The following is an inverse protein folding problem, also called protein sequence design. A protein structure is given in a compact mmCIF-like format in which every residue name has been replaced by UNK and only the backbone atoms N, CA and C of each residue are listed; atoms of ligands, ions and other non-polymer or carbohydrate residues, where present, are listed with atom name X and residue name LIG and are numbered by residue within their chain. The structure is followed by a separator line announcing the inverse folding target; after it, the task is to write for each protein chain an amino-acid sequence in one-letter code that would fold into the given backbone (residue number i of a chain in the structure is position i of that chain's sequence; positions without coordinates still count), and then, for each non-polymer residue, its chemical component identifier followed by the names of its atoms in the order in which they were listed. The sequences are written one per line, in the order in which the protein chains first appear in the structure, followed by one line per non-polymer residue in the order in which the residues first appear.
data_IF_647952736502
#
_entry.id   IF_647952736502
#
_cell.length_a   1.000
_cell.length_b   1.000
_cell.length_c   1.000
_cell.angle_alpha   90.00
_cell.angle_beta   90.00
_cell.angle_gamma   90.00
#
_symmetry.space_group_name_H-M   'P 1'
#
loop_
_entity.id
_entity.type
_entity.pdbx_description
1 polymer ?
#
# COMPACT_ATOMS: atom_id res chain seq x y z
N UNK A 1 -13.40 -29.03 7.62
CA UNK A 1 -12.67 -27.44 7.52
C UNK A 1 -13.51 -26.41 8.02
N UNK A 2 -12.76 -25.74 8.62
CA UNK A 2 -13.06 -23.73 8.75
C UNK A 2 -13.43 -23.82 7.59
N UNK A 3 -14.63 -23.11 6.84
CA UNK A 3 -14.63 -22.19 5.64
C UNK A 3 -14.40 -20.68 5.92
N UNK A 4 -13.24 -20.63 5.73
CA UNK A 4 -13.13 -19.20 5.54
C UNK A 4 -13.83 -18.08 4.55
N UNK A 5 -14.99 -17.59 4.82
CA UNK A 5 -15.50 -17.07 3.46
C UNK A 5 -15.03 -15.00 4.06
N UNK A 6 -15.24 -14.42 2.54
CA UNK A 6 -14.97 -12.95 2.70
C UNK A 6 -16.68 -12.00 3.18
N UNK A 7 -17.31 -12.93 3.76
CA UNK A 7 -18.35 -12.65 4.36
C UNK A 7 -18.39 -12.66 5.86
N UNK A 8 -17.76 -13.89 6.62
CA UNK A 8 -17.59 -14.06 7.56
C UNK A 8 -16.65 -12.34 8.10
N UNK A 9 -15.77 -12.54 7.15
CA UNK A 9 -14.72 -11.33 7.61
C UNK A 9 -15.22 -9.71 7.96
N UNK A 10 -16.33 -9.62 6.68
CA UNK A 10 -17.09 -8.24 6.64
C UNK A 10 -17.88 -8.06 7.66
N UNK A 11 -18.41 -9.40 8.06
CA UNK A 11 -19.31 -9.42 9.20
C UNK A 11 -19.03 -9.24 10.74
N UNK A 12 -17.62 -9.58 10.50
CA UNK A 12 -16.69 -9.28 11.81
C UNK A 12 -16.19 -7.77 11.67
N UNK A 13 -15.82 -6.90 10.63
CA UNK A 13 -15.53 -5.27 10.64
C UNK A 13 -17.02 -4.80 11.01
N UNK A 14 -18.25 -5.42 10.54
CA UNK A 14 -19.59 -4.66 10.67
C UNK A 14 -20.10 -4.39 11.81
N UNK A 15 -19.96 -5.70 12.56
CA UNK A 15 -19.99 -5.45 14.38
C UNK A 15 -18.66 -4.95 15.19
N UNK A 16 -17.94 -4.58 14.40
CA UNK A 16 -16.83 -3.98 15.36
C UNK A 16 -15.85 -5.22 16.11
N UNK A 17 -15.92 -6.51 15.72
CA UNK A 17 -14.99 -7.29 15.54
C UNK A 17 -13.42 -7.57 15.61
N UNK A 18 -12.86 -6.51 15.94
CA UNK A 18 -11.14 -6.50 15.36
C UNK A 18 -10.85 -7.31 16.06
N UNK A 19 -10.54 -8.08 17.08
CA UNK A 19 -9.68 -9.35 17.21
C UNK A 19 -10.03 -10.40 16.60
N UNK A 20 -11.81 -10.53 16.40
CA UNK A 20 -12.06 -11.34 15.71
C UNK A 20 -11.77 -11.23 14.25
N UNK A 21 -11.65 -10.33 13.58
CA UNK A 21 -11.35 -10.56 12.02
C UNK A 21 -9.71 -10.01 11.87
N UNK A 22 -8.78 -9.65 13.00
CA UNK A 22 -7.88 -10.13 13.00
C UNK A 22 -7.63 -11.44 13.18
N UNK A 23 -7.73 -12.51 13.88
CA UNK A 23 -7.24 -13.73 14.36
C UNK A 23 -7.88 -14.70 12.89
N UNK A 24 -9.43 -14.40 12.35
CA UNK A 24 -9.91 -14.70 11.32
C UNK A 24 -8.87 -14.59 10.22
N UNK A 25 -8.41 -13.95 9.66
CA UNK A 25 -7.68 -13.05 8.75
C UNK A 25 -5.99 -13.98 8.92
N UNK A 26 -5.38 -14.07 10.20
CA UNK A 26 -3.98 -14.53 10.07
C UNK A 26 -4.21 -16.52 9.62
N UNK A 27 -5.57 -16.66 10.25
CA UNK A 27 -5.91 -18.40 10.31
C UNK A 27 -6.68 -18.36 8.51
N UNK A 28 -6.56 -17.42 7.60
CA UNK A 28 -7.02 -17.58 6.33
C UNK A 28 -6.43 -17.93 5.84
N UNK A 29 -5.20 -16.71 5.79
CA UNK A 29 -3.93 -16.90 5.19
C UNK A 29 -2.94 -17.54 5.69
N UNK A 30 -3.11 -18.73 6.06
CA UNK A 30 -2.52 -20.02 6.25
C UNK A 30 -3.43 -21.19 5.58
N UNK A 31 -4.94 -21.08 5.09
CA UNK A 31 -5.43 -21.86 4.92
C UNK A 31 -5.18 -22.52 2.75
N UNK A 32 -5.09 -23.69 2.64
CA UNK A 32 -4.41 -23.78 1.56
C UNK A 32 -5.15 -23.16 0.19
N UNK A 33 -6.29 -22.41 0.56
CA UNK A 33 -7.25 -21.86 -0.31
C UNK A 33 -6.65 -20.30 -0.67
N UNK A 34 -5.82 -20.11 0.08
CA UNK A 34 -5.55 -18.11 0.08
C UNK A 34 -3.81 -18.77 -0.16
N UNK A 35 -3.90 -19.78 -0.07
CA UNK A 35 -1.88 -19.96 -0.14
C UNK A 35 -1.42 -19.38 -1.65
N UNK A 36 -0.57 -18.43 -1.50
CA UNK A 36 0.01 -17.93 -2.34
C UNK A 36 -0.73 -16.18 -3.31
N UNK A 37 -2.19 -15.87 -2.79
CA UNK A 37 -2.83 -14.87 -3.13
C UNK A 37 -2.88 -13.85 -2.77
N UNK A 38 -1.61 -13.10 -2.59
CA UNK A 38 -0.76 -12.01 -1.96
C UNK A 38 -2.23 -10.83 -2.21
N UNK A 39 -2.23 -10.81 -3.19
CA UNK A 39 -3.59 -9.53 -3.97
C UNK A 39 -4.95 -9.65 -2.97
N UNK A 40 -5.17 -11.06 -2.38
CA UNK A 40 -6.18 -10.91 -1.72
C UNK A 40 -6.43 -10.63 -0.27
N UNK A 41 -5.07 -11.11 0.24
CA UNK A 41 -4.68 -10.83 1.73
C UNK A 41 -3.94 -9.32 1.93
N UNK A 42 -3.98 -8.57 1.10
CA UNK A 42 -3.62 -7.33 0.74
C UNK A 42 -5.09 -6.38 0.56
N UNK A 43 -6.06 -6.66 -0.39
CA UNK A 43 -7.20 -6.07 0.35
C UNK A 43 -8.06 -6.49 1.43
N UNK A 44 -7.51 -7.63 2.26
CA UNK A 44 -8.39 -7.71 3.81
C UNK A 44 -7.46 -6.90 4.85
N UNK A 45 -5.76 -6.83 4.75
CA UNK A 45 -5.39 -6.24 5.45
C UNK A 45 -5.65 -4.49 5.30
N UNK A 46 -6.35 -4.30 4.07
CA UNK A 46 -6.69 -3.08 3.72
C UNK A 46 -7.70 -2.49 4.27
N UNK A 47 -8.84 -3.27 4.65
CA UNK A 47 -9.77 -3.44 5.16
C UNK A 47 -9.50 -3.20 6.67
N UNK A 48 -9.06 -4.16 7.33
CA UNK A 48 -8.63 -4.38 8.54
C UNK A 48 -8.43 -3.12 9.49
N UNK A 49 -7.62 -2.66 8.40
CA UNK A 49 -6.71 -1.31 8.84
C UNK A 49 -7.29 -0.34 8.62
N UNK A 50 -8.18 0.11 7.60
CA UNK A 50 -9.22 0.92 8.02
C UNK A 50 -10.62 0.71 9.28
N UNK A 51 -10.99 -0.45 9.50
CA UNK A 51 -11.85 -0.39 10.59
C UNK A 51 -11.16 -0.15 12.06
N UNK A 52 -9.57 -0.58 12.17
CA UNK A 52 -9.00 -0.25 12.93
C UNK A 52 -8.66 1.19 13.49
N UNK A 53 -8.36 1.87 12.15
CA UNK A 53 -8.22 3.17 12.27
C UNK A 53 -9.61 4.12 12.56
N UNK A 54 -10.51 3.60 12.22
CA UNK A 54 -11.90 3.92 12.20
C UNK A 54 -12.62 4.02 13.47
N UNK A 55 -11.71 3.01 14.26
CA UNK A 55 -12.46 2.57 15.54
C UNK A 55 -11.24 2.93 16.90
N UNK A 56 -10.29 3.48 16.27
CA UNK A 56 -9.39 4.27 17.12
C UNK A 56 -8.42 2.63 17.90
N UNK A 57 -8.14 1.99 17.13
CA UNK A 57 -7.40 1.08 17.61
C UNK A 57 -6.32 1.09 16.91
N UNK A 58 -5.10 2.03 17.63
CA UNK A 58 -3.50 2.23 16.60
C UNK A 58 -3.15 0.78 17.33
N UNK A 59 -3.08 0.31 18.01
CA UNK A 59 -2.32 -1.10 18.12
C UNK A 59 -2.12 -2.13 17.56
N UNK A 60 -3.66 -2.43 16.91
CA UNK A 60 -3.85 -3.30 15.38
C UNK A 60 -3.20 -2.64 14.09
N UNK A 61 -3.62 -1.06 14.17
CA UNK A 61 -2.92 -0.59 12.60
C UNK A 61 -1.61 -0.52 12.70
N UNK A 62 -0.64 -0.63 13.87
CA UNK A 62 0.65 -0.91 13.75
C UNK A 62 1.05 -1.81 13.34
N UNK A 63 0.45 -2.96 14.63
CA UNK A 63 0.74 -4.71 13.78
C UNK A 63 0.95 -4.92 12.44
N UNK A 64 -0.52 -4.34 11.68
CA UNK A 64 -0.71 -4.67 10.30
C UNK A 64 0.48 -3.71 9.54
N UNK A 65 1.15 -2.58 9.86
CA UNK A 65 2.11 -1.89 9.40
C UNK A 65 2.86 -2.54 9.16
N UNK A 66 3.46 -2.69 10.46
CA UNK A 66 4.70 -3.55 10.90
C UNK A 66 5.16 -4.57 10.19
N UNK A 67 3.74 -5.66 10.13
CA UNK A 67 3.26 -7.22 9.03
C UNK A 67 3.57 -6.76 7.31
N UNK A 68 3.67 -5.00 7.38
CA UNK A 68 3.70 -5.28 5.54
C UNK A 68 5.28 -5.12 5.10
N UNK A 69 5.83 -5.98 4.54
CA UNK A 69 6.95 -5.78 3.80
C UNK A 69 7.24 -5.02 2.25
N UNK A 70 6.16 -4.79 1.60
CA UNK A 70 5.90 -4.00 0.02
C UNK A 70 6.63 -2.33 0.76
N UNK A 71 7.22 -1.78 0.22
CA UNK A 71 7.46 -0.45 0.53
C UNK A 71 6.06 0.14 0.12
N UNK A 72 5.80 0.27 -0.66
CA UNK A 72 4.37 1.14 -1.36
C UNK A 72 3.51 1.00 -0.58
N UNK A 73 2.60 -0.13 -0.38
CA UNK A 73 1.87 -0.57 0.12
C UNK A 73 2.25 -0.39 1.87
N UNK A 74 3.24 -0.32 2.67
CA UNK A 74 3.41 0.50 3.72
C UNK A 74 3.36 1.60 3.95
N UNK A 75 3.68 2.49 3.09
CA UNK A 75 3.52 3.47 2.68
C UNK A 75 2.34 4.30 2.83
N UNK A 76 1.48 3.41 2.08
CA UNK A 76 0.14 3.93 1.88
C UNK A 76 -0.40 3.83 3.08
N UNK A 77 -0.25 2.16 3.96
CA UNK A 77 -0.79 2.16 5.22
C UNK A 77 -0.09 2.79 6.07
N UNK A 78 0.76 3.87 6.55
CA UNK A 78 1.58 4.60 7.37
C UNK A 78 0.81 5.77 6.83
N UNK A 79 0.38 6.46 5.89
CA UNK A 79 -0.07 7.67 5.94
C UNK A 79 -1.93 7.57 5.99
N UNK A 80 -2.07 6.35 5.90
CA UNK A 80 -3.60 6.22 6.77
C UNK A 80 -3.35 6.53 7.65
N UNK A 81 -2.25 5.36 8.80
CA UNK A 81 -2.13 5.33 10.40
C UNK A 81 -2.49 7.10 10.72
N UNK A 82 -0.99 7.94 9.50
CA UNK A 82 -0.89 9.66 10.31
C UNK A 82 -2.08 9.93 10.31
N UNK A 83 -2.84 10.21 9.22
CA UNK A 83 -4.05 10.57 9.63
C UNK A 83 -4.57 10.62 10.32
N UNK A 84 -5.16 9.22 11.19
CA UNK A 84 -5.91 9.61 12.53
C UNK A 84 -4.95 9.61 13.56
N UNK A 85 -4.19 9.46 13.95
CA UNK A 85 -2.81 8.87 14.93
C UNK A 85 -2.05 9.96 15.19
N UNK A 86 -1.77 10.30 14.26
CA UNK A 86 -0.36 11.17 14.35
C UNK A 86 1.00 10.30 13.50
N UNK A 87 2.09 11.07 14.19
CA UNK A 87 3.68 10.44 13.82
C UNK A 87 3.62 9.01 13.88
N UNK A 88 4.32 8.20 12.71
CA UNK A 88 4.42 6.74 12.51
C UNK A 88 5.38 6.61 13.24
N UNK A 89 6.28 5.95 14.44
CA UNK A 89 7.49 6.02 15.01
C UNK A 89 8.00 4.38 14.64
N UNK A 90 7.29 3.17 14.44
CA UNK A 90 7.46 2.30 13.35
C UNK A 90 8.35 1.59 12.36
N UNK A 91 8.59 0.53 12.32
CA UNK A 91 9.70 -0.28 11.31
C UNK A 91 9.63 0.70 9.95
N UNK A 92 10.07 0.99 9.06
CA UNK A 92 9.72 1.20 7.58
C UNK A 92 10.63 0.28 6.85
N UNK A 93 9.78 0.13 5.95
CA UNK A 93 10.41 -0.69 4.59
C UNK A 93 11.04 0.39 3.63
N UNK A 94 12.69 -0.28 3.35
CA UNK A 94 13.68 0.22 2.46
C UNK A 94 13.15 0.65 0.95
N UNK A 95 12.82 1.11 0.05
CA UNK A 95 12.37 1.22 -1.31
C UNK A 95 13.54 0.75 -1.79
N UNK A 96 13.35 -0.10 -2.27
CA UNK A 96 15.18 -0.92 -3.41
C UNK A 96 14.25 -1.50 -4.48
N UNK A 97 15.83 -1.19 -5.16
CA UNK A 97 15.47 -1.78 -6.72
C UNK A 97 15.84 -3.08 -7.21
N UNK A 98 15.28 -3.95 -7.63
CA UNK A 98 15.42 -5.19 -8.41
C UNK A 98 16.89 -4.85 -9.15
N UNK A 99 17.50 -6.24 -9.52
CA UNK A 99 18.74 -6.49 -10.35
C UNK A 99 18.47 -6.38 -11.90
N UNK A 100 17.16 -6.79 -12.04
CA UNK A 100 16.64 -6.91 -13.73
C UNK A 100 15.36 -5.45 -13.97
N UNK A 101 15.72 -5.31 -15.33
CA UNK A 101 15.05 -4.29 -15.70
C UNK A 101 13.69 -4.65 -16.16
N UNK A 102 12.44 -4.09 -16.32
CA UNK A 102 11.21 -4.85 -16.86
C UNK A 102 11.46 -3.95 -18.09
N UNK A 103 11.04 -3.88 -19.50
CA UNK A 103 10.99 -3.50 -20.37
C UNK A 103 9.32 -2.67 -20.71
N UNK A 104 8.32 -2.86 -19.75
CA UNK A 104 7.11 -2.96 -19.66
C UNK A 104 6.45 -1.33 -19.72
N UNK A 105 6.31 -0.45 -20.56
CA UNK A 105 5.68 0.52 -20.37
C UNK A 105 4.92 1.02 -19.41
N UNK A 106 5.35 2.23 -18.99
CA UNK A 106 4.31 3.13 -17.89
C UNK A 106 3.39 3.71 -17.98
N UNK A 107 2.15 3.47 -17.67
CA UNK A 107 0.52 3.36 -17.77
C UNK A 107 0.10 3.92 -17.14
N UNK A 108 0.05 3.24 -15.42
CA UNK A 108 -0.79 4.17 -14.61
C UNK A 108 0.75 3.79 -13.20
N UNK A 109 -0.42 3.96 -12.28
CA UNK A 109 0.69 4.24 -10.67
C UNK A 109 1.11 3.00 -10.61
N UNK A 110 0.59 1.51 -10.92
CA UNK A 110 1.28 0.26 -10.96
C UNK A 110 2.33 0.19 -11.54
N UNK A 111 2.11 0.50 -12.58
CA UNK A 111 3.51 0.09 -13.72
C UNK A 111 4.67 1.28 -13.60
N UNK A 112 4.34 2.44 -12.88
CA UNK A 112 5.12 3.54 -12.43
C UNK A 112 6.07 2.75 -11.22
N UNK A 113 5.34 2.49 -10.27
CA UNK A 113 5.88 1.32 -8.98
C UNK A 113 6.79 0.60 -9.14
N UNK A 114 5.85 -0.37 -10.49
CA UNK A 114 7.69 -1.64 -10.83
C UNK A 114 8.18 -0.60 -11.95
N UNK A 115 8.41 -0.02 -12.94
CA UNK A 115 9.53 0.60 -13.19
C UNK A 115 10.55 1.34 -11.98
N UNK A 116 10.04 1.90 -10.90
CA UNK A 116 10.57 1.76 -9.39
C UNK A 116 11.25 0.92 -9.44
N UNK A 117 10.94 0.24 -8.82
CA UNK A 117 11.55 -1.43 -8.94
C UNK A 117 12.65 -1.92 -9.77
N UNK A 118 12.02 -1.87 -10.75
CA UNK A 118 13.56 -2.09 -11.87
C UNK A 118 14.30 -1.04 -12.27
N UNK A 119 14.21 -0.26 -11.50
CA UNK A 119 15.52 0.86 -11.13
C UNK A 119 15.36 1.68 -12.78
N UNK A 120 14.18 2.03 -13.11
CA UNK A 120 13.91 2.89 -14.54
C UNK A 120 13.94 4.09 -14.09
N UNK A 121 14.37 4.48 -13.39
CA UNK A 121 13.85 6.17 -12.24
C UNK A 121 13.71 7.39 -13.58
N UNK A 122 14.34 7.16 -14.57
CA UNK A 122 14.21 8.21 -15.63
C UNK A 122 13.14 8.31 -16.11
N UNK A 123 12.49 6.84 -16.98
CA UNK A 123 11.23 6.89 -17.70
C UNK A 123 10.38 6.94 -16.67
N UNK A 124 10.55 6.49 -15.30
CA UNK A 124 9.55 6.84 -14.25
C UNK A 124 9.21 8.70 -14.02
N UNK A 125 10.35 8.96 -14.35
CA UNK A 125 10.30 10.59 -14.29
C UNK A 125 9.82 11.34 -15.32
N UNK A 126 10.52 11.37 -16.22
CA UNK A 126 9.98 11.53 -17.83
C UNK A 126 7.83 11.01 -17.90
N UNK A 127 7.17 10.03 -17.47
CA UNK A 127 6.33 9.71 -17.36
C UNK A 127 5.63 10.69 -16.52
N UNK A 128 5.96 10.76 -15.55
CA UNK A 128 5.42 11.70 -14.21
C UNK A 128 5.45 13.11 -15.09
N UNK A 129 6.88 13.63 -15.65
CA UNK A 129 6.72 14.75 -15.84
C UNK A 129 5.62 15.10 -17.05
N UNK A 130 5.01 14.68 -17.84
CA UNK A 130 3.87 14.34 -18.75
C UNK A 130 2.41 14.23 -17.99
N UNK A 131 2.15 13.70 -16.90
CA UNK A 131 1.34 13.63 -16.01
C UNK A 131 1.22 15.11 -15.23
N UNK A 132 2.10 15.85 -14.94
CA UNK A 132 2.31 16.86 -14.49
C UNK A 132 2.04 18.28 -15.30
N UNK A 133 2.09 17.85 -16.44
CA UNK A 133 1.95 18.89 -17.38
C UNK A 133 0.25 18.77 -17.81
N UNK A 134 -0.03 17.59 -17.69
CA UNK A 134 -1.55 17.58 -18.39
C UNK A 134 -2.32 17.80 -16.77
N UNK A 135 -1.80 18.41 -16.02
CA UNK A 135 -2.92 18.75 -14.84
C UNK A 135 -3.85 17.95 -14.08
N UNK A 136 -3.75 16.76 -14.39
CA UNK A 136 -4.73 15.77 -14.26
C UNK A 136 -4.57 14.01 -14.17
N UNK A 137 -4.81 13.21 -13.40
CA UNK A 137 -4.73 11.52 -13.45
C UNK A 137 -5.67 10.97 -13.33
N UNK A 138 -6.48 10.48 -14.36
CA UNK A 138 -7.81 9.60 -14.70
C UNK A 138 -8.58 11.05 -13.91
N UNK A 139 -9.22 10.60 -12.71
CA UNK A 139 -10.46 11.29 -12.13
C UNK A 139 -9.63 12.31 -11.49
N UNK A 140 -8.36 12.24 -11.07
CA UNK A 140 -7.86 13.10 -9.78
C UNK A 140 -7.40 14.23 -10.63
N UNK A 141 -8.21 15.57 -9.81
CA UNK A 141 -7.98 16.85 -10.02
C UNK A 141 -7.60 17.85 -8.79
N UNK A 142 -7.13 18.47 -8.88
CA UNK A 142 -7.08 19.82 -7.80
C UNK A 142 -6.15 19.68 -7.26
N UNK A 143 -6.40 19.28 -5.70
CA UNK A 143 -5.99 19.01 -4.65
C UNK A 143 -5.45 17.94 -4.42
N UNK A 144 -6.16 17.03 -4.35
CA UNK A 144 -6.52 15.27 -4.71
C UNK A 144 -5.21 14.84 -5.81
N UNK A 145 -5.24 15.92 -6.62
CA UNK A 145 -4.16 15.25 -8.00
C UNK A 145 -2.84 16.23 -7.38
N UNK A 146 -2.54 17.40 -6.78
CA UNK A 146 -1.70 17.46 -6.06
C UNK A 146 -0.74 16.80 -5.42
N UNK A 147 -1.33 16.36 -4.12
CA UNK A 147 -0.69 15.37 -3.57
C UNK A 147 -0.19 14.15 -4.37
N UNK A 148 -1.28 13.45 -5.21
CA UNK A 148 -0.75 12.40 -5.46
C UNK A 148 0.60 12.69 -6.78
N UNK A 149 0.69 13.92 -7.12
CA UNK A 149 1.83 13.85 -7.81
C UNK A 149 3.15 14.10 -6.65
N UNK A 150 2.83 14.95 -5.60
CA UNK A 150 4.12 15.31 -4.34
C UNK A 150 4.30 13.44 -4.11
N UNK A 151 3.56 12.36 -3.65
CA UNK A 151 3.88 11.16 -3.50
C UNK A 151 4.81 10.66 -4.51
N UNK A 152 4.42 10.71 -5.41
CA UNK A 152 5.12 10.29 -6.67
C UNK A 152 6.85 10.65 -7.15
N UNK A 153 6.62 12.13 -7.09
CA UNK A 153 7.81 12.46 -6.90
C UNK A 153 8.71 12.59 -5.51
N UNK A 154 8.44 12.35 -4.04
CA UNK A 154 9.31 11.83 -3.16
C UNK A 154 9.19 10.71 -3.10
N UNK A 155 8.96 9.55 -4.06
CA UNK A 155 9.09 8.13 -4.35
C UNK A 155 10.52 8.39 -5.20
N UNK A 156 10.23 8.91 -6.76
CA UNK A 156 11.77 9.31 -7.09
C UNK A 156 12.77 9.75 -6.48
N UNK A 157 12.56 10.50 -5.86
CA UNK A 157 13.58 11.19 -4.82
C UNK A 157 14.88 10.31 -3.70
N UNK A 158 13.32 9.45 -3.28
CA UNK A 158 14.35 9.09 -2.76
C UNK A 158 15.46 7.67 -3.20
N UNK A 159 14.74 6.75 -4.21
CA UNK A 159 15.59 5.95 -5.05
C UNK A 159 16.77 7.00 -5.17
N UNK A 160 17.12 7.76 -5.90
CA UNK A 160 17.93 8.61 -6.59
C UNK A 160 18.96 9.18 -5.26
N UNK A 161 18.12 9.95 -3.84
CA UNK A 161 19.34 9.61 -2.87
C UNK A 161 20.24 8.41 -2.64
N UNK A 162 19.79 7.35 -2.82
CA UNK A 162 20.37 5.93 -2.64
C UNK A 162 21.50 5.90 -3.56
N UNK A 163 21.29 6.27 -4.65
CA UNK A 163 22.55 6.70 -5.80
C UNK A 163 23.60 7.28 -5.66
N UNK A 164 23.63 7.78 -4.94
CA UNK A 164 24.83 9.27 -4.78
C UNK A 164 25.50 8.58 -2.90
#
# INVERSE_FOLDING_TARGET
MAEFTTADFQNMLANNDLPGASKWLDNATQAKKYEGNTKWREDRERELLRAACDQGDQALAEKIIAGTNDYFSQNGRIKKYEYYFGPYDGRRVELTTAAEKTARPIKDSGSFKQALYSGRTEEAAAWLKKISAQGYYKTLTGEVFARWLTDRQNELEILNKQAT
#
